data_IF_540479693346
#
_entry.id   IF_540479693346
#
_cell.length_a   1.000
_cell.length_b   1.000
_cell.length_c   1.000
_cell.angle_alpha   90.00
_cell.angle_beta   90.00
_cell.angle_gamma   90.00
#
_symmetry.space_group_name_H-M   'P 1'
#
loop_
_entity.id
_entity.type
_entity.pdbx_description
1 polymer ?
#
# COMPACT_ATOMS: atom_id res chain seq x y z
N UNK A 1 35.73 10.30 18.39
CA UNK A 1 34.82 9.48 17.72
C UNK A 1 35.43 7.87 18.14
N UNK A 2 33.91 7.27 19.10
CA UNK A 2 34.46 6.04 19.30
C UNK A 2 33.69 4.68 17.54
N UNK A 3 35.42 3.70 17.94
CA UNK A 3 35.46 3.09 16.96
C UNK A 3 33.63 2.15 17.00
N UNK A 4 33.17 1.69 16.18
CA UNK A 4 32.11 1.18 15.82
C UNK A 4 32.55 -0.52 16.41
N UNK A 5 31.70 -1.24 17.27
CA UNK A 5 31.72 -2.18 17.40
C UNK A 5 32.07 -3.06 16.70
N UNK A 6 32.65 -4.11 16.73
CA UNK A 6 32.29 -4.99 15.57
C UNK A 6 31.97 -5.89 15.39
N UNK A 7 30.76 -6.07 16.24
CA UNK A 7 29.18 -6.49 15.75
C UNK A 7 28.62 -5.41 15.17
N UNK A 8 28.48 -4.39 15.22
CA UNK A 8 28.28 -3.35 14.07
C UNK A 8 28.56 -3.39 13.23
N UNK A 9 29.70 -3.34 12.72
CA UNK A 9 30.15 -3.82 11.51
C UNK A 9 30.12 -5.36 10.27
N UNK A 10 30.12 -6.21 11.03
CA UNK A 10 29.37 -7.40 10.70
C UNK A 10 27.54 -6.78 10.47
N UNK A 11 26.71 -6.49 11.00
CA UNK A 11 25.56 -6.74 11.23
C UNK A 11 25.36 -5.47 9.94
N UNK A 12 25.88 -4.26 9.49
CA UNK A 12 25.86 -3.64 8.00
C UNK A 12 26.86 -4.56 7.00
N UNK A 13 27.53 -5.13 7.59
CA UNK A 13 27.92 -5.79 5.98
C UNK A 13 26.91 -6.96 5.75
N UNK A 14 26.08 -7.82 6.61
CA UNK A 14 24.92 -8.70 6.40
C UNK A 14 23.95 -7.77 5.49
N UNK A 15 23.46 -7.08 6.51
CA UNK A 15 22.73 -5.95 5.53
C UNK A 15 22.79 -5.56 4.36
N UNK A 16 24.05 -4.95 3.92
CA UNK A 16 24.76 -5.03 2.54
C UNK A 16 24.35 -6.23 1.49
N UNK A 17 25.17 -7.30 2.00
CA UNK A 17 25.13 -8.41 1.05
C UNK A 17 23.48 -9.22 0.71
N UNK A 18 23.00 -9.22 2.09
CA UNK A 18 21.30 -9.34 1.92
C UNK A 18 20.20 -8.57 0.70
N UNK A 19 20.61 -6.59 1.13
CA UNK A 19 20.19 -5.68 0.63
C UNK A 19 20.42 -6.45 -0.71
N UNK A 20 21.34 -6.68 -1.67
CA UNK A 20 22.21 -6.85 -2.73
C UNK A 20 21.29 -7.78 -3.63
N UNK A 21 21.32 -8.84 -2.54
CA UNK A 21 20.35 -10.42 -3.20
C UNK A 21 19.02 -10.32 -3.35
N UNK A 22 18.39 -9.65 -2.25
CA UNK A 22 17.25 -9.09 -2.71
C UNK A 22 16.81 -8.27 -3.63
N UNK A 23 17.35 -7.68 -4.13
CA UNK A 23 16.89 -6.43 -5.45
C UNK A 23 17.79 -7.61 -7.15
N UNK A 24 18.89 -8.46 -6.79
CA UNK A 24 19.73 -9.00 -8.18
C UNK A 24 19.03 -10.42 -8.00
N UNK A 25 18.30 -11.10 -7.09
CA UNK A 25 17.83 -12.55 -6.69
C UNK A 25 19.28 -13.25 -6.72
N UNK A 26 20.31 -13.42 -7.54
CA UNK A 26 21.22 -13.95 -6.73
C UNK A 26 22.75 -13.59 -7.32
N UNK A 27 23.89 -14.18 -7.19
CA UNK A 27 25.22 -13.22 -7.21
C UNK A 27 26.39 -13.86 -6.91
N UNK A 28 27.36 -13.86 -7.32
CA UNK A 28 28.73 -15.00 -6.42
C UNK A 28 29.08 -13.77 -5.63
N UNK A 29 29.82 -14.16 -4.91
CA UNK A 29 30.77 -13.63 -3.70
C UNK A 29 32.06 -12.68 -4.20
N UNK A 30 32.31 -12.52 -5.71
CA UNK A 30 32.95 -11.72 -6.48
C UNK A 30 32.10 -10.54 -6.70
N UNK A 31 30.80 -10.60 -7.81
CA UNK A 31 30.03 -9.81 -8.18
C UNK A 31 29.38 -8.94 -6.64
N UNK A 32 28.94 -9.46 -5.41
CA UNK A 32 28.64 -8.75 -3.95
C UNK A 32 29.59 -8.02 -3.51
N UNK A 33 31.06 -8.60 -3.83
CA UNK A 33 32.49 -7.64 -3.75
C UNK A 33 32.13 -5.86 -3.97
N UNK A 34 31.66 -6.00 -5.49
CA UNK A 34 31.50 -5.12 -6.65
C UNK A 34 30.83 -4.53 -6.10
N UNK A 35 29.47 -4.65 -5.58
CA UNK A 35 28.34 -4.12 -5.96
C UNK A 35 27.96 -3.51 -4.15
N UNK A 36 28.58 -4.33 -3.41
CA UNK A 36 29.05 -3.82 -2.43
C UNK A 36 29.67 -2.46 -1.84
N UNK A 37 30.46 -2.53 -2.90
CA UNK A 37 31.94 -2.40 -2.07
C UNK A 37 32.60 -2.97 -0.94
N UNK A 38 32.08 -3.57 -0.41
CA UNK A 38 32.91 -4.81 0.69
C UNK A 38 34.31 -5.22 0.03
N UNK A 39 35.10 -5.70 0.88
CA UNK A 39 36.40 -6.57 0.45
C UNK A 39 35.71 -7.95 0.57
N UNK A 40 36.40 -8.60 -0.52
CA UNK A 40 35.87 -10.14 -0.60
C UNK A 40 35.97 -10.64 0.57
N UNK A 41 36.83 -11.37 1.38
CA UNK A 41 37.21 -11.68 2.75
C UNK A 41 35.88 -11.23 3.56
N UNK A 42 35.67 -10.07 3.55
CA UNK A 42 34.22 -9.47 4.49
C UNK A 42 32.85 -9.62 3.61
N UNK A 43 32.57 -9.94 2.67
CA UNK A 43 31.51 -10.82 1.74
C UNK A 43 31.95 -11.86 2.40
N UNK A 44 32.84 -12.78 1.83
CA UNK A 44 33.13 -14.46 2.02
C UNK A 44 31.85 -14.80 3.48
N UNK A 45 32.99 -14.45 4.26
CA UNK A 45 32.40 -14.28 6.03
C UNK A 45 31.22 -13.72 6.06
N UNK A 46 30.25 -12.66 5.91
CA UNK A 46 28.94 -12.08 5.61
C UNK A 46 28.17 -13.40 5.16
N UNK A 47 28.36 -13.88 3.74
CA UNK A 47 27.80 -14.79 3.04
C UNK A 47 27.82 -16.27 3.93
N UNK A 48 28.94 -16.43 4.36
CA UNK A 48 29.26 -18.18 5.26
C UNK A 48 27.59 -17.80 6.79
N UNK A 49 27.66 -16.72 7.38
CA UNK A 49 27.01 -16.44 8.26
C UNK A 49 25.59 -16.14 7.72
N UNK A 50 25.07 -15.57 7.04
CA UNK A 50 23.54 -15.65 6.40
C UNK A 50 23.74 -16.90 5.77
N UNK A 51 24.17 -17.64 5.38
CA UNK A 51 23.94 -19.32 5.38
C UNK A 51 23.73 -20.11 6.26
N UNK A 52 24.63 -19.42 7.44
CA UNK A 52 24.40 -20.25 8.72
C UNK A 52 22.71 -20.21 9.23
N UNK A 53 22.56 -18.90 9.06
CA UNK A 53 21.67 -18.68 9.88
C UNK A 53 20.16 -18.71 8.67
N UNK A 54 20.43 -19.68 7.88
CA UNK A 54 18.75 -19.47 6.75
C UNK A 54 18.87 -18.53 6.01
N UNK A 55 19.08 -17.80 5.38
CA UNK A 55 18.74 -16.41 5.14
C UNK A 55 18.85 -16.19 3.93
N UNK A 56 20.43 -17.16 3.60
CA UNK A 56 20.83 -17.72 2.18
C UNK A 56 21.25 -18.57 1.46
N UNK A 57 21.30 -18.75 0.78
CA UNK A 57 21.49 -20.54 0.33
C UNK A 57 22.57 -20.22 -1.31
N UNK A 58 23.69 -21.15 -1.55
CA UNK A 58 24.05 -22.01 -2.59
C UNK A 58 23.09 -22.43 -3.29
N UNK A 59 22.80 -21.22 -4.20
CA UNK A 59 21.14 -21.49 -5.23
C UNK A 59 21.91 -23.37 -6.32
N UNK A 60 22.98 -23.65 -6.39
CA UNK A 60 23.78 -24.61 -7.08
C UNK A 60 24.43 -24.24 -8.64
N UNK A 61 23.94 -23.06 -8.95
CA UNK A 61 24.61 -22.74 -10.29
C UNK A 61 26.32 -22.02 -10.29
N UNK A 62 26.52 -22.34 -11.31
CA UNK A 62 27.97 -22.45 -11.37
C UNK A 62 28.35 -20.95 -12.51
N UNK A 63 29.52 -20.26 -12.24
CA UNK A 63 29.77 -19.10 -13.63
C UNK A 63 30.26 -20.27 -14.43
N UNK A 64 29.99 -19.81 -15.86
CA UNK A 64 30.25 -20.62 -16.81
C UNK A 64 32.07 -20.37 -16.88
N UNK A 65 32.58 -21.90 -17.03
CA UNK A 65 33.77 -22.08 -17.05
C UNK A 65 34.69 -21.77 -18.15
N UNK A 66 35.27 -20.83 -18.43
CA UNK A 66 35.97 -19.86 -19.48
C UNK A 66 37.61 -20.61 -19.50
N UNK A 67 38.31 -21.10 -20.68
CA UNK A 67 39.26 -21.22 -20.95
C UNK A 67 40.80 -20.42 -20.72
N UNK A 68 40.13 -19.51 -19.19
CA UNK A 68 41.43 -18.34 -18.48
C UNK A 68 40.99 -19.05 -16.80
N UNK A 69 42.66 -18.87 -16.23
CA UNK A 69 42.78 -19.43 -14.84
C UNK A 69 41.22 -18.76 -13.81
N UNK A 70 40.00 -18.36 -14.69
CA UNK A 70 39.52 -18.18 -13.37
C UNK A 70 38.53 -19.27 -12.41
N UNK A 71 38.60 -19.11 -11.30
CA UNK A 71 37.90 -20.23 -10.29
C UNK A 71 36.47 -20.26 -10.60
N UNK A 72 35.65 -21.34 -11.04
CA UNK A 72 34.27 -21.16 -11.27
C UNK A 72 33.76 -20.83 -9.78
N UNK A 73 32.90 -19.79 -9.43
CA UNK A 73 31.71 -18.98 -8.33
C UNK A 73 30.61 -19.77 -8.67
N UNK A 74 30.65 -19.82 -7.25
CA UNK A 74 29.21 -20.20 -6.93
C UNK A 74 28.10 -18.93 -6.68
N UNK A 75 27.08 -18.78 -7.36
CA UNK A 75 25.87 -18.14 -6.89
C UNK A 75 25.50 -18.33 -5.66
N UNK A 76 25.00 -17.35 -4.97
CA UNK A 76 23.90 -17.26 -3.60
C UNK A 76 22.61 -16.42 -4.16
N UNK A 77 21.75 -16.77 -3.41
CA UNK A 77 20.61 -16.11 -3.39
C UNK A 77 19.91 -16.19 -2.24
N UNK A 78 19.05 -15.51 -2.05
CA UNK A 78 17.70 -15.86 -0.68
C UNK A 78 17.54 -17.13 -0.47
N UNK A 79 17.40 -17.90 0.65
CA UNK A 79 17.15 -19.37 1.00
C UNK A 79 15.28 -19.54 0.63
N UNK A 80 14.61 -20.32 -0.44
CA UNK A 80 13.59 -20.50 -0.18
C UNK A 80 12.52 -20.34 0.40
N UNK A 81 13.00 -20.84 1.39
CA UNK A 81 12.13 -20.96 3.05
C UNK A 81 12.01 -19.46 3.79
N UNK A 82 13.12 -18.54 3.46
CA UNK A 82 13.00 -17.24 4.22
C UNK A 82 11.77 -16.64 4.91
N UNK A 83 11.06 -16.89 3.83
CA UNK A 83 9.29 -16.43 4.32
C UNK A 83 8.79 -15.39 3.36
N UNK A 84 7.36 -15.02 3.35
CA UNK A 84 6.69 -14.45 2.30
C UNK A 84 6.34 -12.93 3.20
N UNK A 85 5.35 -12.14 2.51
CA UNK A 85 4.17 -11.46 3.38
C UNK A 85 3.11 -11.81 2.84
N UNK A 86 1.69 -11.87 3.65
CA UNK A 86 0.61 -12.11 3.46
C UNK A 86 -0.03 -10.53 2.62
N UNK A 87 -0.65 -9.97 1.65
CA UNK A 87 -1.28 -8.96 1.23
C UNK A 87 -2.55 -9.05 1.03
N UNK A 88 -3.60 -8.40 2.04
CA UNK A 88 -4.98 -8.56 1.74
C UNK A 88 -5.92 -7.32 1.29
N UNK A 89 -7.01 -7.51 0.50
CA UNK A 89 -7.80 -6.48 0.55
C UNK A 89 -8.93 -6.81 0.48
N UNK A 90 -9.93 -5.73 1.55
CA UNK A 90 -11.53 -5.65 1.79
C UNK A 90 -12.09 -4.65 0.73
N UNK A 91 -12.87 -5.53 -0.50
CA UNK A 91 -13.53 -3.99 -0.75
C UNK A 91 -14.71 -4.57 -1.17
N UNK A 92 -15.61 -3.91 -1.75
CA UNK A 92 -16.95 -4.53 -2.39
C UNK A 92 -17.05 -5.36 -3.39
N UNK A 93 -16.06 -5.60 -3.78
CA UNK A 93 -16.21 -6.90 -5.50
C UNK A 93 -15.56 -7.91 -4.90
N UNK A 94 -15.32 -7.99 -3.32
CA UNK A 94 -14.79 -9.17 -2.70
C UNK A 94 -13.26 -9.15 -1.84
N UNK A 95 -12.86 -10.38 -1.54
CA UNK A 95 -11.55 -10.43 -0.73
C UNK A 95 -10.45 -11.10 -1.66
N UNK A 96 -9.47 -10.38 -1.61
CA UNK A 96 -8.33 -10.65 -2.59
C UNK A 96 -7.35 -10.95 -1.49
N UNK A 97 -6.37 -12.05 -1.51
CA UNK A 97 -5.07 -11.74 -0.56
C UNK A 97 -4.06 -12.89 -1.55
N UNK A 98 -2.79 -12.32 -1.27
CA UNK A 98 -1.39 -12.38 -2.29
C UNK A 98 -0.46 -12.27 -1.32
N UNK A 99 0.98 -13.74 -1.58
CA UNK A 99 1.53 -13.54 -1.05
C UNK A 99 3.07 -13.44 -1.83
N UNK A 100 3.78 -12.40 -1.72
CA UNK A 100 4.58 -11.83 -2.16
C UNK A 100 5.81 -12.40 -1.59
N UNK A 101 7.15 -12.80 -1.83
CA UNK A 101 8.21 -12.91 -1.66
C UNK A 101 9.42 -11.59 -1.40
N UNK A 102 10.75 -12.00 -0.97
CA UNK A 102 11.27 -10.57 -0.71
C UNK A 102 11.93 -10.07 -2.16
N UNK A 103 11.65 -10.82 -2.97
CA UNK A 103 11.82 -9.44 -4.45
C UNK A 103 10.48 -9.09 -5.35
N UNK A 104 9.50 -9.26 -4.78
CA UNK A 104 8.23 -8.58 -4.97
C UNK A 104 7.20 -9.56 -5.75
N UNK A 105 7.95 -10.95 -6.11
CA UNK A 105 7.42 -11.69 -6.51
C UNK A 105 6.09 -12.53 -6.21
N UNK A 106 4.80 -12.21 -6.76
CA UNK A 106 3.01 -13.46 -6.44
C UNK A 106 3.86 -14.33 -6.55
N UNK A 107 4.07 -15.39 -5.23
CA UNK A 107 4.13 -16.60 -5.50
C UNK A 107 2.48 -17.26 -4.77
N UNK A 108 1.61 -16.98 -4.31
CA UNK A 108 0.49 -17.54 -4.16
C UNK A 108 -1.20 -15.99 -4.57
N UNK A 109 -1.76 -16.75 -4.95
CA UNK A 109 -2.90 -15.60 -4.80
C UNK A 109 -4.42 -16.59 -4.97
N UNK A 110 -5.22 -15.81 -4.00
CA UNK A 110 -6.54 -16.14 -3.90
C UNK A 110 -7.61 -15.10 -3.81
N UNK A 111 -8.64 -15.24 -4.99
CA UNK A 111 -10.37 -13.96 -4.74
C UNK A 111 -11.16 -14.73 -4.68
N UNK A 112 -11.82 -14.07 -4.10
CA UNK A 112 -13.46 -14.25 -3.64
C UNK A 112 -13.87 -13.23 -3.88
N UNK A 113 -15.15 -13.28 -4.21
CA UNK A 113 -16.59 -12.21 -4.96
C UNK A 113 -17.31 -12.43 -3.60
N UNK A 114 -17.82 -11.18 -2.68
CA UNK A 114 -18.66 -11.45 -1.73
C UNK A 114 -19.91 -10.94 -2.58
N UNK A 115 -21.73 -10.82 -1.75
CA UNK A 115 -22.49 -10.86 -2.47
C UNK A 115 -22.60 -9.47 -1.30
N UNK A 116 -22.02 -8.97 -0.22
CA UNK A 116 -22.29 -7.83 0.16
C UNK A 116 -21.06 -7.84 1.71
N UNK A 117 -20.87 -7.09 2.31
CA UNK A 117 -20.11 -6.59 3.37
C UNK A 117 -20.25 -7.92 4.57
N UNK A 118 -21.63 -8.12 5.03
CA UNK A 118 -21.96 -9.14 6.04
C UNK A 118 -20.61 -10.55 5.65
N UNK A 119 -20.30 -11.47 4.38
CA UNK A 119 -19.98 -12.09 4.06
C UNK A 119 -18.05 -11.91 4.79
N UNK A 120 -17.42 -10.50 4.47
CA UNK A 120 -16.20 -10.73 4.76
C UNK A 120 -15.81 -11.21 6.07
N UNK A 121 -16.27 -11.22 6.89
CA UNK A 121 -16.09 -12.02 8.03
C UNK A 121 -15.71 -13.58 7.90
N UNK A 122 -16.71 -13.96 7.12
CA UNK A 122 -16.62 -15.57 7.04
C UNK A 122 -15.91 -16.24 5.82
N UNK A 123 -15.18 -14.85 4.54
CA UNK A 123 -14.60 -14.86 3.54
C UNK A 123 -12.97 -14.52 3.73
N UNK A 124 -13.05 -14.28 4.44
CA UNK A 124 -11.68 -13.53 5.03
C UNK A 124 -10.85 -14.39 5.67
N UNK A 125 -10.85 -15.07 5.93
CA UNK A 125 -10.09 -16.32 7.21
C UNK A 125 -9.88 -17.38 6.11
N UNK A 126 -10.83 -18.38 5.20
CA UNK A 126 -11.02 -19.05 4.07
C UNK A 126 -10.03 -18.84 3.44
N UNK A 127 -10.04 -17.07 2.29
CA UNK A 127 -9.30 -16.98 1.51
C UNK A 127 -7.95 -16.60 1.78
N UNK A 128 -7.49 -16.12 3.05
CA UNK A 128 -6.34 -16.18 4.10
C UNK A 128 -5.70 -17.71 4.27
N UNK A 129 -6.31 -18.26 4.98
CA UNK A 129 -5.72 -19.97 4.88
C UNK A 129 -5.35 -20.28 3.41
N UNK A 130 -6.38 -20.52 2.50
CA UNK A 130 -6.03 -21.08 1.02
C UNK A 130 -5.10 -19.79 0.42
N UNK A 131 -4.55 -19.01 0.66
CA UNK A 131 -3.53 -18.41 -0.44
C UNK A 131 -2.17 -18.69 0.61
N UNK A 132 -1.70 -18.43 2.06
CA UNK A 132 -1.08 -18.73 3.07
C UNK A 132 -0.58 -20.07 3.00
N UNK A 133 -1.04 -21.39 2.16
CA UNK A 133 -1.25 -23.09 2.11
C UNK A 133 0.41 -23.29 1.63
N UNK A 134 1.13 -23.59 2.31
CA UNK A 134 2.59 -24.24 2.38
C UNK A 134 3.42 -23.09 2.95
N UNK A 135 3.04 -21.75 3.07
CA UNK A 135 3.53 -20.98 2.86
C UNK A 135 4.22 -20.22 4.62
N UNK A 136 5.90 -20.29 4.78
CA UNK A 136 6.00 -19.12 5.96
C UNK A 136 5.59 -17.69 5.97
N UNK A 137 4.61 -17.51 6.45
CA UNK A 137 3.90 -16.06 6.44
C UNK A 137 4.92 -15.15 7.84
N UNK A 138 5.44 -14.07 7.57
CA UNK A 138 6.31 -13.58 8.35
C UNK A 138 5.42 -11.92 8.59
N UNK A 139 4.76 -12.09 7.90
CA UNK A 139 4.21 -10.48 8.11
C UNK A 139 2.38 -10.72 7.39
N UNK A 140 2.05 -9.79 7.52
CA UNK A 140 0.60 -9.17 6.45
C UNK A 140 0.25 -7.89 6.64
N UNK A 141 0.01 -7.16 4.95
CA UNK A 141 -0.71 -5.82 5.17
C UNK A 141 -1.80 -5.85 4.62
N UNK A 142 -2.74 -5.64 5.41
CA UNK A 142 -4.61 -5.41 4.99
C UNK A 142 -4.84 -4.16 4.87
N UNK A 143 -5.30 -3.91 3.44
CA UNK A 143 -5.99 -2.81 2.85
C UNK A 143 -7.59 -3.03 2.75
N UNK A 144 -7.96 -2.16 3.64
CA UNK A 144 -9.55 -2.13 4.03
C UNK A 144 -10.42 -1.03 3.13
N UNK A 145 -11.72 -0.89 2.32
CA UNK A 145 -12.13 -0.18 2.11
C UNK A 145 -13.19 0.69 3.50
N UNK A 146 -12.93 -0.03 4.51
CA UNK A 146 -13.51 0.73 5.85
C UNK A 146 -12.61 1.64 6.38
N UNK A 147 -12.91 3.00 7.03
CA UNK A 147 -12.33 3.26 8.09
C UNK A 147 -11.87 2.35 8.80
N UNK A 148 -10.36 2.47 8.91
CA UNK A 148 -9.55 1.64 10.41
C UNK A 148 -8.79 2.58 11.75
N UNK A 149 -8.96 2.40 12.77
CA UNK A 149 -8.57 2.02 13.84
C UNK A 149 -7.04 2.44 13.77
N UNK A 150 -6.42 3.41 13.64
CA UNK A 150 -4.90 3.59 13.40
C UNK A 150 -4.42 2.59 15.00
N UNK A 151 -4.74 2.60 16.03
CA UNK A 151 -4.51 2.20 17.22
C UNK A 151 -4.31 0.63 17.34
N UNK A 152 -5.87 -0.07 17.08
CA UNK A 152 -6.05 -1.15 16.90
C UNK A 152 -6.32 -2.25 15.78
N UNK A 153 -5.87 -1.71 14.37
CA UNK A 153 -6.69 -2.07 13.23
C UNK A 153 -7.48 -2.38 13.34
N UNK A 154 -8.60 -2.06 13.81
CA UNK A 154 -9.92 -2.76 13.86
C UNK A 154 -10.63 -1.94 12.70
N UNK A 155 -11.63 -2.51 12.19
CA UNK A 155 -12.42 -1.32 11.06
C UNK A 155 -13.70 -0.30 11.98
N UNK A 156 -13.82 0.50 11.52
CA UNK A 156 -14.83 1.83 12.33
C UNK A 156 -16.06 1.71 11.30
N UNK A 157 -17.02 1.72 11.91
CA UNK A 157 -18.29 1.73 10.89
C UNK A 157 -18.58 3.23 11.22
N UNK A 158 -18.45 4.12 9.89
CA UNK A 158 -19.20 5.08 10.20
C UNK A 158 -20.77 5.38 9.58
N UNK A 159 -21.81 6.28 9.50
CA UNK A 159 -22.76 5.80 9.13
C UNK A 159 -23.45 5.93 7.93
N UNK A 160 -22.52 6.46 7.05
CA UNK A 160 -22.68 7.02 5.79
C UNK A 160 -21.24 6.37 4.58
N UNK A 161 -21.14 5.32 5.63
CA UNK A 161 -19.75 4.28 4.71
C UNK A 161 -20.72 3.62 3.87
N UNK A 162 -20.04 3.59 2.26
CA UNK A 162 -21.31 2.55 1.58
C UNK A 162 -21.14 1.07 1.18
N UNK A 163 -19.75 0.94 2.06
CA UNK A 163 -19.40 -0.49 2.12
C UNK A 163 -18.97 -0.50 3.66
N UNK A 164 -19.84 -1.06 4.70
CA UNK A 164 -19.84 -1.21 6.19
C UNK A 164 -19.82 -3.09 5.83
N UNK A 165 -18.78 -3.39 6.92
CA UNK A 165 -17.94 -4.73 7.08
C UNK A 165 -18.45 -5.11 8.39
N UNK A 166 -18.54 -3.93 9.31
CA UNK A 166 -18.83 -3.57 10.84
C UNK A 166 -18.13 -4.09 11.60
N UNK A 167 -18.15 -4.61 12.80
CA UNK A 167 -17.08 -4.48 13.81
C UNK A 167 -16.15 -6.22 13.19
N UNK A 168 -15.13 -5.51 12.66
CA UNK A 168 -14.38 -7.05 12.02
C UNK A 168 -12.98 -5.97 12.98
N UNK A 169 -12.24 -7.58 13.04
CA UNK A 169 -10.79 -7.36 13.47
C UNK A 169 -9.64 -7.90 12.91
N UNK A 170 -9.58 -7.75 11.40
CA UNK A 170 -8.52 -8.47 10.48
C UNK A 170 -7.19 -8.57 11.61
N UNK A 171 -7.02 -8.21 12.36
CA UNK A 171 -5.43 -8.67 13.46
C UNK A 171 -5.89 -9.49 13.72
N UNK A 172 -7.25 -9.88 14.97
CA UNK A 172 -7.13 -10.86 15.70
C UNK A 172 -7.46 -12.28 14.40
N UNK A 173 -7.97 -11.75 13.01
CA UNK A 173 -8.54 -13.07 12.33
C UNK A 173 -7.60 -13.50 11.57
N UNK A 174 -6.54 -12.74 11.55
CA UNK A 174 -5.32 -12.94 10.84
C UNK A 174 -3.92 -13.62 11.13
N UNK A 175 -4.01 -13.16 12.32
CA UNK A 175 -2.94 -13.80 13.63
C UNK A 175 -2.57 -14.82 13.60
N UNK A 176 -3.60 -16.17 13.35
CA UNK A 176 -3.27 -17.47 13.51
C UNK A 176 -2.55 -17.85 12.63
N UNK A 177 -2.61 -17.40 11.65
CA UNK A 177 -1.74 -17.96 9.97
C UNK A 177 -0.63 -17.34 9.61
N UNK A 178 -0.07 -16.39 10.93
CA UNK A 178 1.50 -16.08 10.68
C UNK A 178 2.30 -15.60 11.80
N UNK A 179 3.75 -15.12 11.68
CA UNK A 179 4.63 -15.39 13.02
C UNK A 179 4.98 -13.55 13.13
N UNK A 180 4.01 -12.63 12.59
CA UNK A 180 4.41 -11.46 12.57
C UNK A 180 3.66 -10.63 12.59
N UNK A 181 4.11 -9.23 12.41
CA UNK A 181 2.56 -7.65 12.65
C UNK A 181 1.57 -8.17 11.54
N UNK A 182 0.48 -8.02 11.64
CA UNK A 182 -1.14 -7.54 10.77
C UNK A 182 -0.63 -5.91 10.74
N UNK A 183 -0.80 -5.42 9.57
CA UNK A 183 -0.57 -3.86 9.63
C UNK A 183 -1.85 -3.74 8.23
N UNK A 184 -3.43 -2.77 9.50
CA UNK A 184 -4.53 -2.50 8.65
C UNK A 184 -4.42 -1.05 8.30
N UNK A 185 -4.33 -1.06 7.43
CA UNK A 185 -5.11 0.87 6.63
C UNK A 185 -5.86 0.70 6.08
N UNK A 186 -6.63 2.19 5.78
CA UNK A 186 -7.66 2.26 4.56
C UNK A 186 -7.29 2.11 3.30
N UNK A 187 -7.83 1.94 2.65
CA UNK A 187 -7.55 1.92 1.18
C UNK A 187 -7.32 3.01 0.50
N UNK A 188 -7.70 3.91 0.34
CA UNK A 188 -7.41 5.43 0.35
C UNK A 188 -5.84 5.84 0.39
N UNK A 189 -5.51 5.52 2.02
CA UNK A 189 -4.37 5.50 2.28
C UNK A 189 -3.57 4.76 1.56
N UNK A 190 -3.17 3.50 1.38
CA UNK A 190 -2.83 2.40 0.68
C UNK A 190 -2.47 3.37 -0.75
N UNK A 191 -3.39 3.90 -1.00
CA UNK A 191 -3.49 4.35 -2.59
C UNK A 191 -2.66 5.61 -3.24
N UNK A 192 -1.87 6.40 -1.59
CA UNK A 192 -1.67 7.73 -1.75
C UNK A 192 -0.33 7.15 -1.58
N UNK A 193 -0.06 6.22 -1.13
CA UNK A 193 1.22 5.14 -0.56
C UNK A 193 1.85 5.25 -1.86
N UNK A 194 0.56 4.45 -2.85
CA UNK A 194 1.13 3.80 -3.75
C UNK A 194 1.25 5.14 -4.78
N UNK A 195 0.66 6.26 -4.92
CA UNK A 195 1.05 7.59 -5.84
C UNK A 195 2.44 8.38 -5.35
N UNK A 196 3.08 8.27 -3.63
CA UNK A 196 4.07 9.07 -3.51
C UNK A 196 5.12 8.29 -3.94
N UNK A 197 5.39 7.09 -4.19
CA UNK A 197 6.20 6.36 -4.75
C UNK A 197 6.41 6.85 -6.35
N UNK A 198 5.60 7.00 -6.78
CA UNK A 198 5.93 7.48 -8.60
C UNK A 198 5.47 8.81 -8.47
N UNK A 199 5.00 9.78 -7.64
CA UNK A 199 4.56 11.23 -8.25
C UNK A 199 6.50 12.31 -7.67
N UNK A 200 6.96 11.51 -6.98
CA UNK A 200 8.19 11.64 -6.20
C UNK A 200 8.15 13.73 -5.73
N UNK A 201 6.78 13.86 -5.36
CA UNK A 201 6.13 15.00 -4.47
C UNK A 201 5.70 14.86 -2.78
N UNK A 202 6.50 14.89 -1.96
CA UNK A 202 6.36 14.64 -0.23
C UNK A 202 5.38 15.62 0.23
N UNK A 203 4.30 16.32 -0.57
CA UNK A 203 3.13 17.35 -0.01
C UNK A 203 2.41 17.21 -1.18
N UNK A 204 1.37 16.22 -0.83
CA UNK A 204 0.08 16.19 -1.47
C UNK A 204 -1.08 15.95 -1.34
N UNK A 205 -2.76 15.98 -1.13
CA UNK A 205 -3.54 15.18 -1.66
C UNK A 205 -4.24 14.46 -2.30
N UNK A 206 -4.46 12.83 -2.03
CA UNK A 206 -4.94 11.87 -2.80
C UNK A 206 -6.47 12.04 -2.57
N UNK A 207 -7.46 12.64 -3.62
CA UNK A 207 -9.03 12.75 -4.24
C UNK A 207 -9.32 11.14 -4.75
N UNK A 208 -10.36 10.58 -3.78
CA UNK A 208 -10.77 9.06 -4.03
C UNK A 208 -12.04 9.75 -4.47
N UNK A 209 -12.73 9.14 -5.76
CA UNK A 209 -13.92 9.52 -6.30
C UNK A 209 -14.81 8.28 -6.96
N UNK A 210 -15.38 7.95 -6.12
CA UNK A 210 -16.21 6.65 -6.42
C UNK A 210 -17.14 6.09 -6.41
N UNK A 211 -17.52 5.09 -5.64
CA UNK A 211 -19.35 5.12 -5.28
C UNK A 211 -18.88 5.60 -3.49
N UNK A 212 -17.50 5.37 -2.78
CA UNK A 212 -17.65 6.08 -1.66
C UNK A 212 -16.66 7.44 -2.24
N UNK A 213 -16.72 8.26 -1.21
CA UNK A 213 -15.44 9.44 -1.23
C UNK A 213 -14.40 9.32 -0.15
N UNK A 214 -13.39 9.48 -0.24
CA UNK A 214 -12.15 8.91 0.21
C UNK A 214 -11.06 10.25 0.41
N UNK A 215 -10.51 10.81 1.07
CA UNK A 215 -9.04 11.52 0.70
C UNK A 215 -7.92 11.03 1.67
N UNK A 216 -6.75 11.03 1.03
CA UNK A 216 -5.39 11.15 1.90
C UNK A 216 -4.78 12.05 2.24
N UNK A 217 -4.20 12.49 3.00
CA UNK A 217 -3.38 14.16 2.42
C UNK A 217 -1.77 13.23 3.37
N UNK A 218 -1.18 13.75 2.47
CA UNK A 218 0.68 13.21 2.34
C UNK A 218 1.18 14.45 2.97
N UNK A 219 1.88 14.42 3.98
CA UNK A 219 2.82 15.60 4.49
C UNK A 219 4.10 15.05 4.33
N UNK A 220 5.40 15.61 4.22
CA UNK A 220 6.59 15.35 4.12
C UNK A 220 7.01 14.04 3.82
N UNK A 221 6.10 13.37 2.98
CA UNK A 221 6.47 12.10 2.59
C UNK A 221 5.30 11.00 3.50
N UNK A 222 4.90 11.48 4.55
CA UNK A 222 4.08 10.30 4.98
C UNK A 222 2.24 10.89 4.69
N UNK A 223 2.01 9.44 4.53
CA UNK A 223 0.46 9.83 4.77
C UNK A 223 -0.21 10.25 6.41
N UNK A 224 -1.25 11.39 6.47
CA UNK A 224 -1.49 11.52 7.62
C UNK A 224 -2.89 11.15 8.18
N UNK A 225 -2.65 10.27 9.22
CA UNK A 225 -3.58 9.47 9.32
C UNK A 225 -5.16 9.84 10.72
N UNK A 226 -4.23 11.18 11.14
CA UNK A 226 -5.42 11.51 12.37
C UNK A 226 -5.04 10.98 13.66
N UNK A 227 -5.59 11.00 14.57
CA UNK A 227 -5.54 11.01 15.62
C UNK A 227 -6.13 9.74 16.28
N UNK A 228 -7.13 9.28 15.35
CA UNK A 228 -7.80 7.56 15.32
C UNK A 228 -7.84 7.15 14.20
N UNK A 229 -7.16 7.54 12.86
CA UNK A 229 -7.11 7.07 12.17
C UNK A 229 -7.93 7.60 10.91
N UNK A 230 -9.19 8.26 11.11
CA UNK A 230 -10.30 8.98 10.62
C UNK A 230 -9.69 10.55 9.30
N UNK A 231 -9.07 10.69 9.71
CA UNK A 231 -7.99 12.13 8.78
C UNK A 231 -8.72 11.34 7.33
N UNK A 232 -9.13 12.54 6.56
CA UNK A 232 -9.44 12.20 5.29
C UNK A 232 -10.88 11.59 4.85
N UNK A 233 -11.96 11.48 5.61
CA UNK A 233 -13.20 11.09 5.93
C UNK A 233 -13.93 12.45 5.34
N UNK A 234 -14.06 12.41 4.14
CA UNK A 234 -14.83 13.62 3.41
C UNK A 234 -16.04 13.79 3.43
N UNK A 235 -16.82 12.60 3.22
CA UNK A 235 -18.33 12.90 3.04
C UNK A 235 -18.89 13.89 4.18
N UNK A 236 -19.01 14.36 4.97
CA UNK A 236 -19.59 15.52 5.42
C UNK A 236 -18.79 17.06 5.27
N UNK A 237 -17.77 16.85 4.77
CA UNK A 237 -17.64 18.32 4.54
C UNK A 237 -18.59 18.94 3.51
N UNK A 238 -18.64 20.09 4.25
CA UNK A 238 -19.45 20.86 3.66
C UNK A 238 -19.16 22.24 2.35
N UNK A 239 -19.60 21.96 1.75
CA UNK A 239 -18.81 21.92 0.17
C UNK A 239 -20.51 23.01 -0.84
N UNK A 240 -20.24 23.08 -1.90
CA UNK A 240 -21.33 23.36 -2.36
C UNK A 240 -22.60 22.60 -3.23
N UNK A 241 -23.47 22.52 -3.27
CA UNK A 241 -24.58 21.28 -3.59
C UNK A 241 -25.91 21.93 -4.14
N UNK A 242 -26.85 21.89 -4.77
CA UNK A 242 -28.19 22.31 -5.65
C UNK A 242 -28.64 23.53 -4.94
N UNK A 243 -28.94 22.60 -4.31
CA UNK A 243 -29.23 23.63 -2.63
C UNK A 243 -28.87 24.88 -1.63
N UNK A 244 -27.80 25.12 -2.22
CA UNK A 244 -26.70 25.48 -1.09
C UNK A 244 -25.51 24.88 -0.90
N UNK A 245 -24.90 25.16 0.52
CA UNK A 245 -23.92 24.64 1.52
C UNK A 245 -24.36 23.54 1.88
N UNK A 246 -24.23 22.09 1.42
CA UNK A 246 -24.47 20.48 2.16
C UNK A 246 -23.36 20.19 2.57
N UNK A 247 -23.17 18.92 3.22
CA UNK A 247 -22.16 18.22 3.45
C UNK A 247 -22.26 16.97 1.82
N UNK A 248 -20.56 17.05 1.55
CA UNK A 248 -20.35 16.63 0.32
C UNK A 248 -21.26 14.74 -0.27
N UNK A 249 -21.25 14.53 0.70
CA UNK A 249 -21.97 13.24 0.54
C UNK A 249 -23.71 13.69 0.25
N UNK A 250 -24.29 14.47 0.33
CA UNK A 250 -25.48 15.12 0.12
C UNK A 250 -25.93 15.55 -0.71
N UNK A 251 -24.69 16.19 -1.89
CA UNK A 251 -25.11 16.51 -3.16
C UNK A 251 -25.39 15.56 -4.07
N UNK A 252 -24.94 14.21 -4.06
CA UNK A 252 -25.11 12.87 -4.53
C UNK A 252 -26.86 12.64 -4.28
N UNK A 253 -27.02 12.80 -2.76
CA UNK A 253 -28.70 12.59 -2.71
C UNK A 253 -29.90 13.74 -3.40
N UNK A 254 -29.55 14.98 -3.55
CA UNK A 254 -30.21 15.84 -3.71
C UNK A 254 -30.48 15.85 -5.45
N UNK A 255 -28.92 15.71 -6.08
CA UNK A 255 -29.29 14.97 -7.68
C UNK A 255 -29.73 13.32 -8.11
N UNK A 256 -30.28 12.74 -7.24
CA UNK A 256 -30.69 11.55 -7.12
C UNK A 256 -29.57 10.44 -7.91
N UNK A 257 -28.28 10.69 -7.58
CA UNK A 257 -27.33 9.92 -7.92
C UNK A 257 -26.79 8.67 -7.05
N UNK A 258 -27.81 8.49 -6.62
CA UNK A 258 -27.22 7.36 -5.05
C UNK A 258 -28.07 5.84 -5.62
N UNK A 259 -27.28 4.88 -5.68
CA UNK A 259 -27.71 3.30 -5.62
C UNK A 259 -28.90 3.04 -4.68
N UNK A 260 -30.25 2.43 -5.25
CA UNK A 260 -31.42 2.31 -4.17
C UNK A 260 -30.82 1.50 -2.72
N UNK A 261 -31.26 2.02 -1.76
CA UNK A 261 -31.15 1.81 -0.33
C UNK A 261 -29.92 1.64 0.07
N UNK A 262 -28.52 2.59 -0.50
CA UNK A 262 -27.35 2.79 0.31
C UNK A 262 -27.03 3.88 -0.10
N UNK A 263 -25.88 4.75 0.86
CA UNK A 263 -25.32 5.56 0.06
C UNK A 263 -24.32 5.65 -0.76
N UNK A 264 -24.02 4.41 -1.32
CA UNK A 264 -23.13 4.23 -2.59
C UNK A 264 -23.45 5.55 -3.75
N UNK A 265 -22.84 5.78 -4.32
CA UNK A 265 -22.79 6.84 -5.60
C UNK A 265 -22.70 5.89 -6.71
N UNK A 266 -24.35 6.05 -7.65
CA UNK A 266 -24.41 5.46 -8.81
C UNK A 266 -23.87 6.18 -9.44
N UNK A 267 -22.13 5.24 -10.38
CA UNK A 267 -21.37 6.09 -10.49
C UNK A 267 -21.81 6.11 -12.42
N UNK A 268 -22.59 5.03 -13.06
CA UNK A 268 -22.90 5.31 -14.56
C UNK A 268 -24.27 6.65 -14.63
N UNK A 269 -24.62 5.98 -13.65
CA UNK A 269 -25.77 7.57 -13.63
C UNK A 269 -25.19 9.06 -13.58
N UNK A 270 -23.93 9.31 -12.67
CA UNK A 270 -23.17 10.34 -12.35
C UNK A 270 -22.92 10.66 -13.93
N UNK A 271 -22.02 9.66 -14.11
CA UNK A 271 -21.48 9.93 -15.53
C UNK A 271 -21.93 10.74 -16.50
N UNK A 272 -23.08 10.63 -16.98
CA UNK A 272 -24.29 11.03 -17.57
C UNK A 272 -24.74 12.17 -16.88
N UNK A 273 -24.78 12.87 -15.88
CA UNK A 273 -25.32 13.92 -15.58
C UNK A 273 -24.38 15.24 -15.99
N UNK A 274 -24.83 16.43 -16.07
CA UNK A 274 -23.96 17.60 -15.90
C UNK A 274 -22.91 17.62 -15.04
N UNK A 275 -21.53 17.65 -15.24
CA UNK A 275 -20.70 17.63 -14.50
C UNK A 275 -20.45 18.85 -13.46
N UNK A 276 -21.01 20.12 -14.03
CA UNK A 276 -20.50 21.88 -13.41
C UNK A 276 -20.63 21.72 -12.21
N UNK A 277 -22.26 20.73 -11.77
CA UNK A 277 -22.19 20.87 -9.78
C UNK A 277 -21.80 20.26 -9.42
N UNK A 278 -21.29 18.85 -9.77
CA UNK A 278 -20.21 17.89 -9.00
C UNK A 278 -18.76 18.76 -9.18
N UNK A 279 -18.44 19.38 -10.15
CA UNK A 279 -17.39 19.25 -10.15
C UNK A 279 -16.88 21.09 -9.07
N UNK A 280 -17.72 21.47 -8.94
CA UNK A 280 -17.85 22.77 -8.10
C UNK A 280 -18.11 22.44 -6.93
N UNK A 281 -18.56 21.37 -6.14
CA UNK A 281 -18.60 20.56 -5.13
C UNK A 281 -17.59 19.97 -4.65
N UNK A 282 -16.68 19.50 -5.76
CA UNK A 282 -15.12 18.79 -5.72
C UNK A 282 -14.20 20.14 -5.54
N UNK A 283 -14.26 21.18 -5.98
CA UNK A 283 -13.76 22.41 -5.53
C UNK A 283 -13.86 22.94 -4.38
N UNK A 284 -14.68 22.56 -3.57
CA UNK A 284 -14.94 23.41 -2.07
C UNK A 284 -14.29 22.02 -1.39
N UNK A 285 -14.03 20.72 -1.81
CA UNK A 285 -13.40 19.95 -1.17
C UNK A 285 -11.64 20.06 -1.10
N UNK A 286 -11.73 20.68 -2.32
CA UNK A 286 -10.09 21.22 -2.86
C UNK A 286 -10.03 22.44 -2.04
N UNK A 287 -10.35 23.70 -1.99
CA UNK A 287 -10.42 24.39 -0.99
C UNK A 287 -10.37 24.34 0.36
N UNK A 288 -10.77 23.27 0.82
CA UNK A 288 -10.61 22.80 2.61
C UNK A 288 -9.17 22.61 2.34
N UNK A 289 -8.60 21.21 1.59
CA UNK A 289 -7.74 20.52 1.49
C UNK A 289 -6.41 21.73 1.25
N UNK A 290 -6.38 22.80 0.44
CA UNK A 290 -5.42 23.78 0.33
C UNK A 290 -5.35 24.46 1.47
N UNK A 291 -6.71 24.81 2.21
CA UNK A 291 -6.79 26.01 3.28
C UNK A 291 -5.55 25.06 4.75
N UNK A 292 -6.33 23.90 4.79
CA UNK A 292 -5.64 23.37 5.98
C UNK A 292 -4.54 22.09 6.00
N UNK A 293 -4.32 21.64 4.32
CA UNK A 293 -3.06 21.16 4.57
C UNK A 293 -1.86 21.46 3.51
N UNK A 294 -1.93 22.56 2.58
CA UNK A 294 -1.31 23.31 1.47
C UNK A 294 -0.62 22.29 0.71
N UNK A 295 -1.07 21.45 0.20
CA UNK A 295 -0.51 20.29 -0.67
C UNK A 295 0.07 21.28 -2.21
N UNK A 296 1.23 20.59 -2.55
CA UNK A 296 1.50 21.14 -4.22
C UNK A 296 0.89 20.69 -4.65
N UNK A 297 0.13 19.53 -4.92
CA UNK A 297 -1.05 18.86 -6.16
C UNK A 297 -1.94 18.13 -5.27
N UNK A 298 -3.17 18.23 -5.69
CA UNK A 298 -4.21 16.81 -5.30
C UNK A 298 -4.28 16.06 -6.94
N UNK A 299 -4.22 14.66 -6.22
CA UNK A 299 -4.18 13.74 -7.58
C UNK A 299 -5.86 13.06 -7.54
N UNK A 300 -6.12 13.05 -8.25
CA UNK A 300 -7.64 12.58 -8.63
C UNK A 300 -8.01 11.39 -8.98
N UNK A 301 -8.05 10.21 -8.24
CA UNK A 301 -8.36 8.63 -8.56
C UNK A 301 -10.01 8.64 -8.79
N UNK A 302 -10.15 7.16 -8.17
CA UNK A 302 -11.27 6.49 -8.06
C UNK A 302 -12.12 6.12 -9.63
N UNK A 303 -13.46 5.91 -9.92
CA UNK A 303 -14.14 5.20 -10.93
C UNK A 303 -14.29 6.60 -12.08
N UNK A 304 -14.58 7.75 -11.07
CA UNK A 304 -15.53 8.89 -12.04
C UNK A 304 -14.39 10.00 -11.71
N UNK A 305 -14.19 10.01 -10.70
CA UNK A 305 -12.88 11.22 -10.79
C UNK A 305 -11.98 11.75 -11.73
N UNK A 306 -11.22 11.09 -12.57
CA UNK A 306 -10.71 10.89 -13.81
C UNK A 306 -11.84 11.46 -14.76
N UNK A 307 -12.84 10.81 -14.72
CA UNK A 307 -13.84 11.18 -15.60
C UNK A 307 -13.87 12.73 -15.98
N UNK A 308 -14.19 13.33 -14.86
CA UNK A 308 -14.56 15.08 -14.54
C UNK A 308 -12.99 15.68 -14.28
N UNK A 309 -12.12 15.33 -14.51
CA UNK A 309 -10.68 15.84 -14.23
C UNK A 309 -10.81 17.63 -15.22
N UNK A 310 -11.17 17.31 -16.31
CA UNK A 310 -11.20 18.96 -16.39
C UNK A 310 -12.48 19.59 -15.89
N UNK A 311 -13.08 19.54 -16.04
CA UNK A 311 -14.44 20.24 -15.36
C UNK A 311 -14.16 21.00 -13.91
N UNK A 312 -13.40 19.54 -13.01
CA UNK A 312 -12.82 19.98 -11.58
C UNK A 312 -11.92 20.97 -11.84
N UNK A 313 -10.88 20.96 -12.80
CA UNK A 313 -9.47 21.57 -12.61
C UNK A 313 -9.82 23.51 -13.47
N UNK A 314 -10.76 23.80 -14.22
CA UNK A 314 -11.87 24.51 -14.71
C UNK A 314 -12.13 25.39 -13.05
N UNK A 315 -13.33 24.46 -11.98
CA UNK A 315 -13.24 24.73 -11.05
C UNK A 315 -12.38 25.61 -10.20
N UNK A 316 -11.22 24.53 -10.00
CA UNK A 316 -10.24 24.87 -9.15
C UNK A 316 -9.23 25.99 -9.78
N UNK A 317 -9.52 26.14 -11.13
CA UNK A 317 -8.53 27.34 -11.46
C UNK A 317 -8.91 28.89 -10.64
N UNK A 318 -10.58 28.70 -10.52
CA UNK A 318 -11.09 30.02 -10.10
C UNK A 318 -11.22 30.09 -8.86
N UNK A 319 -10.16 29.45 -7.59
CA UNK A 319 -10.06 29.62 -6.35
C UNK A 319 -9.28 30.70 -6.03
N UNK A 320 -9.23 31.55 -5.15
CA UNK A 320 -8.20 32.25 -4.21
C UNK A 320 -6.90 31.72 -4.25
N UNK A 321 -6.79 30.28 -3.57
CA UNK A 321 -5.56 29.77 -3.74
C UNK A 321 -5.61 29.08 -4.83
N UNK A 322 -4.51 28.94 -5.88
CA UNK A 322 -4.46 27.92 -6.86
C UNK A 322 -3.80 26.38 -6.38
N UNK A 323 -4.24 25.34 -7.28
CA UNK A 323 -3.10 24.26 -6.45
C UNK A 323 -3.31 23.50 -8.10
N UNK A 324 -2.63 22.51 -8.29
CA UNK A 324 -2.36 21.64 -9.64
C UNK A 324 -3.29 20.78 -9.13
N UNK A 325 -4.39 20.12 -10.11
CA UNK A 325 -5.09 19.11 -10.00
C UNK A 325 -4.68 17.72 -11.30
N UNK A 326 -4.62 16.66 -11.27
CA UNK A 326 -3.91 15.56 -12.09
C UNK A 326 -4.17 14.24 -11.85
N UNK A 327 -4.47 13.49 -12.54
CA UNK A 327 -5.31 12.09 -12.60
C UNK A 327 -4.36 11.17 -11.58
N UNK A 328 -4.83 10.45 -10.77
CA UNK A 328 -4.00 9.40 -10.36
C UNK A 328 -3.21 8.23 -11.49
N UNK A 329 -2.36 7.76 -11.21
CA UNK A 329 -1.54 7.05 -12.26
C UNK A 329 -1.45 5.76 -11.74
N UNK A 330 -1.18 5.15 -10.81
CA UNK A 330 -1.16 3.59 -10.26
C UNK A 330 -2.45 3.38 -10.38
N UNK A 331 -2.29 1.77 -10.83
CA UNK A 331 -3.38 1.09 -11.61
C UNK A 331 -3.53 0.18 -10.27
N UNK A 332 -4.59 -0.26 -9.98
CA UNK A 332 -5.13 -0.70 -8.24
C UNK A 332 -4.22 -0.19 -7.48
N UNK A 333 -4.20 1.14 -6.98
CA UNK A 333 -3.43 1.85 -6.10
C UNK A 333 -3.17 1.20 -4.61
N UNK A 334 -4.81 0.88 -4.17
CA UNK A 334 -4.53 0.59 -2.81
C UNK A 334 -4.22 -0.97 -2.58
N UNK A 335 -3.99 -2.09 -3.88
CA UNK A 335 -3.44 -2.91 -3.63
C UNK A 335 -2.02 -2.99 -3.70
N UNK A 336 -1.43 -2.25 -4.94
CA UNK A 336 -0.12 -1.64 -5.15
C UNK A 336 0.58 -0.81 -3.82
N UNK A 337 0.05 -0.21 -3.17
CA UNK A 337 0.58 0.55 -1.95
C UNK A 337 0.45 -0.46 -0.82
N UNK A 338 -0.38 -1.40 -0.55
CA UNK A 338 -0.38 -2.52 0.11
C UNK A 338 0.82 -3.18 -0.02
N UNK A 339 1.28 -4.06 -1.07
CA UNK A 339 1.84 -4.50 -1.31
C UNK A 339 3.24 -4.41 -1.16
N UNK A 340 3.17 -3.18 -1.92
CA UNK A 340 5.03 -2.41 -1.78
C UNK A 340 4.76 -2.39 0.11
N UNK A 341 4.81 -1.90 0.99
CA UNK A 341 4.63 -1.56 2.05
C UNK A 341 4.49 -2.98 2.63
N UNK A 342 4.23 -3.90 2.16
CA UNK A 342 4.52 -5.66 2.63
C UNK A 342 5.60 -6.08 3.17
N UNK A 343 6.31 -5.45 1.10
CA UNK A 343 7.75 -6.15 0.84
C UNK A 343 8.51 -5.25 1.47
N UNK A 344 8.57 -4.21 2.11
CA UNK A 344 9.45 -2.98 2.89
C UNK A 344 9.24 -3.92 3.98
N UNK A 345 8.08 -3.96 4.61
CA UNK A 345 8.19 -4.65 5.86
C UNK A 345 9.05 -6.03 5.91
N UNK A 346 8.83 -6.77 5.02
CA UNK A 346 9.37 -7.81 5.00
C UNK A 346 10.97 -8.08 4.48
N UNK A 347 11.53 -7.48 3.63
CA UNK A 347 12.93 -6.90 3.63
C UNK A 347 13.28 -6.20 5.04
N UNK A 348 13.01 -5.31 5.48
CA UNK A 348 13.02 -5.29 7.06
C UNK A 348 13.10 -6.13 7.87
N UNK A 349 12.65 -6.95 8.02
CA UNK A 349 12.37 -8.36 8.93
C UNK A 349 13.54 -9.40 8.49
N UNK A 350 13.62 -9.50 7.59
CA UNK A 350 14.96 -10.08 7.10
C UNK A 350 16.12 -9.51 7.18
N UNK A 351 16.40 -8.51 7.54
CA UNK A 351 17.41 -7.39 7.91
C UNK A 351 17.52 -7.72 9.60
N UNK A 352 16.61 -7.69 10.06
CA UNK A 352 16.67 -7.69 11.77
C UNK A 352 16.77 -9.15 11.94
N UNK A 353 16.33 -10.43 11.32
CA UNK A 353 16.80 -11.36 11.54
C UNK A 353 18.01 -12.12 10.99
N UNK A 354 18.92 -11.31 10.37
CA UNK A 354 20.32 -10.94 10.55
C UNK A 354 21.30 -10.77 11.45
N UNK A 355 20.80 -10.16 12.38
CA UNK A 355 21.08 -9.52 13.43
C UNK A 355 20.85 -10.51 14.87
N UNK A 356 20.01 -11.09 15.06
CA UNK A 356 19.54 -12.06 16.25
C UNK A 356 20.73 -13.14 15.59
#
# INVERSE_FOLDING_TARGET
MTRPSQELLRSISDEHVLRSLMTSRRLTRAELAVVTGLSKPTVSESVRRLVESGLVADTGERTPGGRGKGRVGSFYGLAPDVGVALVVTIAPDGVTALCVDAHGDVVSQTHRAIAGPRDVASVLPSVAAETVAGQHVRLCAVSAADPVDRRTGRLVQLPDSPFLVGDLDPVAVLAPLLHGPVVVDNDVNWAAQAELGVLGVPDFAYLYLAEGLGCAVVSDGEVRRGHSGLAGEISHLITSGPSGAVPFIEVFGELGLRQSGTTAIDVDALLRTDPAVLARAVAGVVTALVTLADPEVVVVGGSWGPALLDPIRDECARLPRQVSVTAASVAEPSLAGARAAALDLLRTALVEAAKA
#
